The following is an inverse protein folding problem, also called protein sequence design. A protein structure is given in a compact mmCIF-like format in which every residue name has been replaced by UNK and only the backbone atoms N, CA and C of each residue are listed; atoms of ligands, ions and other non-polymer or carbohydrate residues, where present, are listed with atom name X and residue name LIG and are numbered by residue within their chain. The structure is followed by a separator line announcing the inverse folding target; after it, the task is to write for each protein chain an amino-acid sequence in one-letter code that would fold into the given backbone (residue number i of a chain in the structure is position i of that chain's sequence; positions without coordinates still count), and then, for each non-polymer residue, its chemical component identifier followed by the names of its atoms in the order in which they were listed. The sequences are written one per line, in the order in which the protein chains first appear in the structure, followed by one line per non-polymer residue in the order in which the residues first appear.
data_IF_627846226891
#
_entry.id   IF_627846226891
#
_cell.length_a   1.000
_cell.length_b   1.000
_cell.length_c   1.000
_cell.angle_alpha   90.00
_cell.angle_beta   90.00
_cell.angle_gamma   90.00
#
_symmetry.space_group_name_H-M   'P 1'
#
loop_
_entity.id
_entity.type
_entity.pdbx_description
1 polymer ?
#
# COMPACT_ATOMS: atom_id res chain seq x y z
N UNK A 1 13.04 -10.14 4.83
CA UNK A 1 11.20 -10.83 4.64
C UNK A 1 11.10 -11.01 2.91
N UNK A 2 11.03 -12.22 2.55
CA UNK A 2 11.01 -12.33 1.06
C UNK A 2 9.67 -11.79 0.59
N UNK A 3 9.66 -12.07 -0.89
CA UNK A 3 8.80 -11.42 -1.73
C UNK A 3 7.36 -12.79 -1.51
N UNK A 4 7.52 -13.83 -1.48
CA UNK A 4 6.45 -14.95 -1.77
C UNK A 4 6.04 -14.44 0.17
N UNK A 5 6.61 -14.55 0.77
CA UNK A 5 6.20 -14.59 2.10
C UNK A 5 5.06 -12.85 2.47
N UNK A 6 5.18 -11.80 1.74
CA UNK A 6 4.76 -10.71 1.70
C UNK A 6 3.59 -10.86 0.75
N UNK A 7 3.67 -11.54 -0.18
CA UNK A 7 2.52 -12.26 -1.21
C UNK A 7 1.27 -13.18 -0.64
N UNK A 8 2.00 -13.99 0.15
CA UNK A 8 1.42 -14.40 0.92
C UNK A 8 0.54 -14.34 1.62
N UNK A 9 1.26 -12.87 2.60
CA UNK A 9 0.07 -12.38 3.56
C UNK A 9 -0.78 -11.74 2.68
N UNK A 10 -0.56 -10.58 1.99
CA UNK A 10 -1.67 -9.63 1.34
C UNK A 10 -2.54 -10.56 0.38
N UNK A 11 -2.63 -11.68 -0.35
CA UNK A 11 -3.49 -12.09 -0.65
C UNK A 11 -4.27 -13.06 0.41
N UNK A 12 -3.74 -13.39 1.41
CA UNK A 12 -4.63 -14.17 2.25
C UNK A 12 -6.12 -13.33 2.98
N UNK A 13 -5.85 -11.85 2.99
CA UNK A 13 -7.35 -10.72 3.11
C UNK A 13 -7.90 -11.04 2.18
N UNK A 14 -7.81 -11.09 1.12
CA UNK A 14 -8.74 -11.54 -0.16
C UNK A 14 -10.05 -11.68 0.39
N UNK A 15 -11.42 -12.19 0.11
CA UNK A 15 -12.28 -12.37 -0.04
C UNK A 15 -12.48 -12.85 1.72
N UNK A 16 -11.97 -11.81 2.48
CA UNK A 16 -12.31 -11.84 4.18
C UNK A 16 -13.43 -11.49 4.85
N UNK A 17 -14.33 -10.47 3.95
CA UNK A 17 -15.26 -9.56 4.25
C UNK A 17 -14.79 -8.40 4.76
N UNK A 18 -13.76 -7.80 4.48
CA UNK A 18 -12.81 -6.96 5.50
C UNK A 18 -13.87 -5.70 5.63
N UNK A 19 -14.44 -4.76 7.04
CA UNK A 19 -14.98 -3.33 6.44
C UNK A 19 -13.27 -2.34 6.06
N UNK A 20 -13.79 -1.26 5.55
CA UNK A 20 -12.88 -0.11 5.49
C UNK A 20 -13.02 0.94 6.65
N UNK A 21 -12.24 1.29 7.05
CA UNK A 21 -11.76 2.36 8.53
C UNK A 21 -10.50 3.02 8.49
N UNK A 22 -11.13 4.50 8.61
CA UNK A 22 -9.95 5.31 8.76
C UNK A 22 -9.92 6.14 9.85
N UNK A 23 -8.98 5.87 11.07
CA UNK A 23 -8.07 5.18 10.98
C UNK A 23 -8.78 3.92 11.69
N UNK A 24 -8.13 2.65 10.79
CA UNK A 24 -8.67 1.17 11.24
C UNK A 24 -7.29 0.51 12.05
N UNK A 25 -7.83 -0.48 12.75
CA UNK A 25 -7.39 -1.59 13.66
C UNK A 25 -6.12 -2.64 12.49
N UNK A 26 -4.85 -2.24 12.87
CA UNK A 26 -3.76 -3.50 12.14
C UNK A 26 -3.54 -4.68 12.95
N UNK A 27 -4.11 -5.45 12.33
CA UNK A 27 -3.91 -7.27 13.11
C UNK A 27 -2.72 -7.61 14.03
N UNK A 28 -2.52 -8.31 14.01
CA UNK A 28 -0.81 -8.93 14.68
C UNK A 28 0.07 -8.95 13.85
N UNK A 29 0.93 -7.59 13.68
CA UNK A 29 2.28 -7.90 12.59
C UNK A 29 2.66 -9.50 12.77
N UNK A 30 2.73 -10.52 13.82
CA UNK A 30 3.34 -11.64 13.76
C UNK A 30 2.06 -12.80 12.74
N UNK A 31 1.03 -12.77 12.62
CA UNK A 31 0.32 -13.53 11.96
C UNK A 31 0.75 -13.79 10.59
N UNK A 32 0.45 -14.95 10.22
CA UNK A 32 1.24 -15.35 8.98
C UNK A 32 0.15 -14.82 7.64
N UNK A 33 -1.23 -15.06 8.69
CA UNK A 33 -2.67 -14.80 7.67
C UNK A 33 -3.04 -13.69 7.97
N UNK A 34 -4.33 -13.60 7.03
CA UNK A 34 -5.16 -12.31 7.37
C UNK A 34 -6.44 -12.94 8.72
N UNK A 35 -6.88 -12.32 10.02
CA UNK A 35 -7.17 -13.48 11.08
C UNK A 35 -8.71 -13.30 10.56
N UNK A 36 -9.24 -14.41 11.15
CA UNK A 36 -10.85 -15.16 11.02
C UNK A 36 -11.49 -13.77 11.48
N UNK A 37 -11.34 -12.99 12.30
CA UNK A 37 -11.77 -11.99 13.24
C UNK A 37 -12.30 -11.02 12.06
N UNK A 38 -13.73 -10.19 12.21
CA UNK A 38 -14.31 -9.31 12.14
C UNK A 38 -13.05 -7.87 11.98
N UNK A 39 -12.09 -7.70 11.09
CA UNK A 39 -10.91 -6.43 11.55
C UNK A 39 -11.37 -5.28 10.77
N UNK A 40 -11.63 -4.38 10.77
CA UNK A 40 -11.92 -3.14 9.84
C UNK A 40 -10.49 -2.09 9.70
N UNK A 41 -10.27 -1.99 8.60
CA UNK A 41 -8.78 -1.38 8.45
C UNK A 41 -8.78 -0.44 7.06
N UNK A 42 -7.67 0.36 6.99
CA UNK A 42 -7.53 1.39 6.14
C UNK A 42 -6.32 0.51 4.79
N UNK A 43 -6.14 1.31 4.04
CA UNK A 43 -4.77 1.14 2.77
C UNK A 43 -3.17 1.13 3.81
N UNK A 44 -3.06 2.13 4.62
CA UNK A 44 -1.84 2.23 5.20
C UNK A 44 -1.95 0.84 6.11
N UNK A 45 -2.96 0.73 7.06
CA UNK A 45 -2.73 -0.17 8.32
C UNK A 45 -2.57 -1.71 7.82
N UNK A 46 -3.46 -1.93 6.10
CA UNK A 46 -2.97 -2.85 5.55
C UNK A 46 -1.63 -3.52 4.94
N UNK A 47 -1.10 -2.45 4.49
CA UNK A 47 0.03 -2.54 3.82
C UNK A 47 1.09 -2.38 4.86
N UNK A 48 0.97 -1.64 6.16
CA UNK A 48 1.82 -2.36 7.47
C UNK A 48 2.14 -3.51 7.79
N UNK A 49 0.70 -3.81 8.08
CA UNK A 49 0.49 -5.31 8.34
C UNK A 49 1.48 -6.69 6.97
N UNK A 50 1.12 -6.26 5.71
CA UNK A 50 1.63 -7.18 4.82
C UNK A 50 3.11 -7.17 5.56
N UNK A 51 3.81 -5.68 5.53
CA UNK A 51 5.36 -5.83 5.58
C UNK A 51 5.70 -6.00 6.55
N UNK A 52 5.10 -6.23 7.90
CA UNK A 52 5.23 -6.11 9.47
C UNK A 52 6.19 -5.02 9.92
N UNK A 53 5.47 -3.72 9.48
CA UNK A 53 5.59 -2.45 10.26
C UNK A 53 4.45 -2.14 11.21
N UNK A 54 5.21 -1.38 12.09
CA UNK A 54 4.57 -0.47 13.23
C UNK A 54 4.15 0.48 12.45
N UNK A 55 2.69 1.01 12.80
CA UNK A 55 1.89 2.06 12.28
C UNK A 55 2.62 3.31 12.63
N UNK A 56 3.56 2.91 13.50
CA UNK A 56 4.18 4.59 14.07
C UNK A 56 5.67 3.79 14.44
N UNK A 57 6.50 4.53 13.28
CA UNK A 57 8.31 4.17 12.88
C UNK A 57 8.40 5.03 13.42
N UNK A 58 10.06 4.90 14.24
CA UNK A 58 11.19 5.87 14.15
C UNK A 58 12.09 5.88 13.66
N UNK A 59 11.56 7.09 12.24
CA UNK A 59 12.48 7.16 11.41
C UNK A 59 12.61 8.38 11.23
N UNK A 60 13.67 9.37 11.26
CA UNK A 60 13.79 10.95 11.02
C UNK A 60 12.81 11.52 10.07
N UNK A 61 13.00 10.96 8.56
CA UNK A 61 12.00 11.50 7.75
C UNK A 61 10.44 11.44 7.84
N UNK A 62 10.33 9.92 8.36
CA UNK A 62 8.94 10.14 8.37
C UNK A 62 8.69 10.82 9.97
N UNK A 63 9.02 11.17 10.66
CA UNK A 63 9.42 11.76 12.36
C UNK A 63 9.08 14.17 11.52
N UNK A 64 9.92 13.87 11.01
CA UNK A 64 9.54 15.04 9.93
C UNK A 64 8.66 15.49 8.83
N UNK A 65 8.11 14.27 8.66
CA UNK A 65 7.27 14.49 7.02
C UNK A 65 6.03 14.31 7.70
N UNK A 66 5.28 13.65 8.67
CA UNK A 66 4.30 13.00 9.22
C UNK A 66 3.95 12.70 10.65
N UNK A 67 5.16 13.26 11.20
CA UNK A 67 5.05 12.38 12.76
C UNK A 67 5.46 11.29 12.62
N UNK A 68 5.95 10.76 11.92
CA UNK A 68 6.54 8.96 12.09
C UNK A 68 5.50 8.03 11.62
N UNK A 69 4.11 8.40 11.41
CA UNK A 69 3.14 7.51 10.90
C UNK A 69 3.76 6.96 9.45
N UNK A 70 3.27 5.50 9.27
CA UNK A 70 3.57 4.44 8.31
C UNK A 70 2.09 4.86 7.68
N UNK A 71 1.76 5.95 6.58
CA UNK A 71 0.61 6.52 5.81
C UNK A 71 1.19 6.62 4.55
N UNK A 72 0.20 6.70 3.83
CA UNK A 72 0.56 7.19 2.07
C UNK A 72 1.47 8.94 1.92
N UNK A 73 1.35 9.70 2.62
CA UNK A 73 1.95 10.83 2.72
C UNK A 73 3.33 10.47 3.34
N UNK A 74 3.63 9.87 4.21
CA UNK A 74 5.10 9.30 4.67
C UNK A 74 5.61 8.49 3.77
N UNK A 75 5.07 7.47 3.26
CA UNK A 75 5.64 6.60 2.66
C UNK A 75 6.03 6.94 1.07
N UNK A 76 5.04 7.78 0.53
CA UNK A 76 5.12 8.78 -0.71
C UNK A 76 6.45 9.65 -0.43
N UNK A 77 6.67 10.55 0.57
CA UNK A 77 7.94 11.22 0.69
C UNK A 77 9.05 9.82 1.00
N UNK A 78 9.13 8.84 1.27
CA UNK A 78 9.85 7.92 1.74
C UNK A 78 10.57 7.34 -0.13
N UNK A 79 9.51 7.01 -0.71
CA UNK A 79 9.49 6.21 -2.36
C UNK A 79 10.45 7.22 -2.53
N UNK A 80 10.33 8.78 -2.86
CA UNK A 80 11.04 9.93 -3.35
C UNK A 80 12.26 10.04 -2.96
N UNK A 81 12.79 9.70 -1.90
CA UNK A 81 14.07 10.38 -1.12
C UNK A 81 15.18 9.34 -1.12
N UNK A 82 15.86 9.69 -0.85
CA UNK A 82 17.50 8.86 -1.04
C UNK A 82 17.91 8.04 0.40
N UNK A 83 16.73 7.99 1.40
CA UNK A 83 17.07 7.75 2.66
C UNK A 83 15.39 7.46 3.05
N UNK A 84 15.43 5.80 3.74
CA UNK A 84 14.28 5.78 4.20
C UNK A 84 14.02 4.17 4.15
N UNK A 85 13.17 3.92 4.03
CA UNK A 85 12.33 2.27 3.67
C UNK A 85 12.08 1.70 2.34
N UNK A 86 12.09 2.75 1.64
CA UNK A 86 11.68 2.82 0.05
C UNK A 86 12.39 3.12 -1.22
N UNK A 87 12.77 2.47 -2.01
CA UNK A 87 13.39 2.98 -3.00
C UNK A 87 12.68 3.21 -4.19
N UNK A 88 12.47 4.45 -4.80
CA UNK A 88 11.45 4.08 -6.24
C UNK A 88 12.19 3.60 -7.08
N UNK A 89 11.64 2.85 -7.65
CA UNK A 89 11.80 2.11 -9.24
C UNK A 89 10.87 2.32 -10.07
N UNK A 90 11.34 2.27 -11.64
CA UNK A 90 10.80 3.07 -12.71
C UNK A 90 10.27 1.63 -13.57
N UNK A 91 11.17 -0.03 -13.13
CA UNK A 91 10.29 -1.02 -13.85
C UNK A 91 9.33 -1.96 -12.65
N UNK A 92 7.84 -1.52 -12.71
CA UNK A 92 7.39 -2.94 -11.29
C UNK A 92 7.66 -3.83 -11.34
N UNK A 93 8.05 -4.55 -10.70
CA UNK A 93 7.89 -5.79 -10.22
C UNK A 93 6.70 -6.35 -9.21
N UNK A 94 6.52 -7.39 -8.86
CA UNK A 94 5.97 -8.64 -8.10
C UNK A 94 6.00 -8.06 -6.53
N UNK A 95 5.45 -7.94 -5.30
CA UNK A 95 5.61 -7.12 -4.00
C UNK A 95 6.75 -5.80 -4.26
N UNK A 96 6.76 -4.76 -5.67
CA UNK A 96 6.59 -3.32 -4.97
C UNK A 96 5.11 -2.80 -4.81
N UNK A 97 5.53 -1.67 -4.16
CA UNK A 97 4.03 -1.12 -3.56
C UNK A 97 3.89 0.15 -4.91
N UNK A 98 2.67 0.78 -4.83
CA UNK A 98 1.97 1.64 -5.85
C UNK A 98 1.22 2.50 -4.33
N UNK A 99 1.87 4.16 -4.60
CA UNK A 99 1.31 5.20 -3.60
C UNK A 99 1.42 6.46 -3.93
N UNK A 100 0.36 7.42 -4.02
CA UNK A 100 0.07 8.53 -4.28
C UNK A 100 -0.31 9.18 -2.35
N UNK A 101 -0.03 10.28 -2.16
CA UNK A 101 0.01 11.24 -0.84
C UNK A 101 -1.53 11.58 -0.91
N UNK A 102 -1.95 11.64 0.22
CA UNK A 102 -3.19 12.98 0.01
C UNK A 102 -2.96 14.52 -0.81
N UNK A 103 -3.95 14.37 -1.52
CA UNK A 103 -3.93 15.80 -2.62
C UNK A 103 -5.13 17.13 -2.42
N UNK A 104 -4.68 17.81 -3.04
CA UNK A 104 -5.77 19.22 -2.73
C UNK A 104 -6.48 18.89 -4.25
N UNK A 105 -7.98 18.41 -4.23
CA UNK A 105 -8.44 18.55 -5.64
C UNK A 105 -9.01 19.75 -6.23
N UNK A 106 -9.24 20.02 -7.39
CA UNK A 106 -9.64 21.13 -8.14
C UNK A 106 -11.18 21.62 -7.62
N UNK A 107 -11.81 20.61 -6.77
CA UNK A 107 -12.29 21.35 -6.36
C UNK A 107 -12.25 22.20 -4.88
N UNK A 108 -10.89 22.49 -4.41
CA UNK A 108 -10.10 22.88 -3.22
C UNK A 108 -10.30 21.94 -2.20
N UNK A 109 -10.87 20.68 -2.19
CA UNK A 109 -10.95 19.98 -1.25
C UNK A 109 -9.51 18.84 -0.68
N UNK A 110 -9.52 18.53 0.58
CA UNK A 110 -8.18 17.70 0.56
C UNK A 110 -9.01 16.53 0.76
N UNK A 111 -8.15 15.14 -0.38
CA UNK A 111 -8.63 14.09 -0.32
C UNK A 111 -7.79 13.33 -0.58
N UNK A 112 -7.48 11.78 0.32
CA UNK A 112 -7.13 10.84 1.02
C UNK A 112 -5.65 10.14 0.14
N UNK A 113 -4.63 10.03 -0.05
CA UNK A 113 -3.85 9.23 -0.61
C UNK A 113 -4.19 7.72 -0.50
N UNK A 114 -3.28 7.00 -1.27
CA UNK A 114 -3.64 5.88 -1.65
C UNK A 114 -2.65 4.77 -1.88
N UNK A 115 -3.13 3.56 -1.45
CA UNK A 115 -1.48 2.79 -1.40
C UNK A 115 -1.70 0.91 -1.94
N UNK A 116 -1.16 0.29 -2.30
CA UNK A 116 -1.36 -1.22 -2.63
C UNK A 116 -0.09 -1.91 -2.85
N UNK A 117 -0.38 -3.13 -2.97
CA UNK A 117 0.94 -4.18 -3.13
C UNK A 117 0.78 -4.54 -4.73
N UNK A 118 1.29 -4.71 -5.82
CA UNK A 118 1.37 -5.37 -6.73
C UNK A 118 1.83 -6.66 -6.61
N UNK A 119 1.05 -7.15 -7.17
CA UNK A 119 0.65 -8.97 -7.20
C UNK A 119 1.35 -9.65 -8.77
N UNK A 120 1.09 -8.46 -9.92
CA UNK A 120 1.34 -9.07 -11.14
C UNK A 120 1.85 -7.88 -11.76
N UNK A 121 2.31 -8.23 -12.27
CA UNK A 121 3.14 -7.47 -13.99
C UNK A 121 2.61 -7.92 -15.28
N UNK A 122 2.67 -7.01 -16.66
CA UNK A 122 2.97 -7.63 -17.53
C UNK A 122 4.51 -6.72 -18.22
N UNK A 123 5.16 -7.67 -18.77
CA UNK A 123 6.83 -7.03 -18.82
C UNK A 123 6.81 -6.27 -20.37
N UNK A 124 5.16 -6.44 -20.96
CA UNK A 124 5.64 -5.89 -22.50
C UNK A 124 5.28 -4.37 -22.05
N UNK A 125 4.83 -3.87 -21.06
CA UNK A 125 4.47 -2.47 -20.58
C UNK A 125 5.45 -1.94 -19.96
N UNK A 126 5.85 -0.51 -19.61
CA UNK A 126 6.44 0.17 -18.75
C UNK A 126 5.69 1.19 -17.92
N UNK A 127 6.24 1.27 -16.62
CA UNK A 127 5.45 1.76 -15.40
C UNK A 127 4.30 1.60 -15.04
N UNK A 128 3.46 2.27 -14.37
CA UNK A 128 2.33 1.82 -13.87
C UNK A 128 1.93 1.22 -14.67
N UNK A 129 1.23 1.26 -15.90
CA UNK A 129 0.89 0.97 -17.06
C UNK A 129 1.31 -0.70 -17.02
N UNK A 130 2.50 -1.26 -16.60
CA UNK A 130 2.81 -2.70 -16.25
C UNK A 130 2.03 -3.59 -15.57
N UNK A 131 1.14 -2.76 -14.49
CA UNK A 131 0.47 -3.19 -12.90
C UNK A 131 -0.83 -4.36 -13.67
N UNK A 132 -0.89 -5.58 -13.61
CA UNK A 132 -2.14 -5.75 -14.09
C UNK A 132 -2.64 -6.35 -12.81
N UNK A 133 -1.98 -6.40 -11.66
CA UNK A 133 -2.63 -7.08 -10.55
C UNK A 133 -2.39 -6.36 -9.43
N UNK A 134 -3.20 -5.07 -8.31
CA UNK A 134 -2.38 -4.47 -7.26
C UNK A 134 -3.51 -4.91 -6.41
N UNK A 135 -3.58 -4.92 -5.09
CA UNK A 135 -3.90 -5.37 -4.08
C UNK A 135 -3.93 -4.26 -2.85
N UNK A 136 -5.06 -3.82 -2.49
CA UNK A 136 -5.20 -2.67 -1.37
C UNK A 136 -6.57 -2.81 -0.61
N UNK A 137 -6.50 -1.98 0.11
CA UNK A 137 -7.61 -2.03 0.85
C UNK A 137 -8.07 -0.26 0.37
N UNK A 138 -9.56 -0.27 0.50
CA UNK A 138 -10.30 0.85 0.21
C UNK A 138 -11.80 1.19 0.54
N UNK A 139 -12.19 2.17 0.56
CA UNK A 139 -13.60 2.10 0.73
C UNK A 139 -14.61 2.16 -0.87
N UNK A 140 -14.02 2.31 -1.91
CA UNK A 140 -14.78 1.17 -3.02
C UNK A 140 -14.89 0.18 -3.16
N UNK A 141 -13.75 -0.66 -2.33
CA UNK A 141 -13.48 -2.10 -2.78
C UNK A 141 -14.94 -2.31 -1.18
N UNK A 142 -15.12 -1.45 -0.27
CA UNK A 142 -16.03 -2.14 0.43
C UNK A 142 -17.41 -1.89 0.21
N UNK A 143 -17.75 -0.96 -0.45
CA UNK A 143 -19.10 -0.91 -1.43
C UNK A 143 -19.19 -2.08 -2.32
N UNK A 144 -18.31 -3.14 -2.57
CA UNK A 144 -18.59 -3.94 -3.59
C UNK A 144 -18.51 -5.75 -2.79
N UNK A 145 -18.02 -5.73 -1.60
CA UNK A 145 -17.92 -6.55 -0.38
C UNK A 145 -17.16 -6.71 0.43
N UNK A 146 -15.95 -6.21 0.01
CA UNK A 146 -15.16 -6.51 1.22
C UNK A 146 -13.92 -5.50 0.61
N UNK A 147 -13.48 -4.56 1.95
CA UNK A 147 -12.48 -3.63 1.79
C UNK A 147 -11.06 -4.06 0.92
N UNK A 148 -10.93 -4.82 1.39
CA UNK A 148 -9.74 -5.36 0.52
C UNK A 148 -9.81 -6.75 -0.54
N UNK A 149 -9.62 -5.93 -2.20
CA UNK A 149 -9.52 -6.44 -3.22
C UNK A 149 -8.23 -6.53 -3.92
N UNK A 150 -7.80 -7.32 -4.75
CA UNK A 150 -7.15 -7.32 -6.42
C UNK A 150 -7.87 -6.33 -7.03
N UNK A 151 -7.42 -5.74 -7.64
CA UNK A 151 -7.40 -5.10 -8.93
C UNK A 151 -6.59 -4.52 -9.98
N UNK A 152 -7.23 -3.95 -11.00
CA UNK A 152 -6.10 -3.04 -11.81
C UNK A 152 -5.57 -1.79 -11.42
N UNK A 153 -4.65 -1.24 -12.27
CA UNK A 153 -3.97 0.22 -11.57
C UNK A 153 -4.84 1.50 -11.77
N UNK A 154 -6.02 1.38 -12.21
CA UNK A 154 -6.29 2.59 -13.14
C UNK A 154 -6.43 3.68 -12.32
N UNK A 155 -6.82 3.66 -10.64
CA UNK A 155 -6.53 4.94 -10.05
C UNK A 155 -5.20 5.37 -9.82
N UNK A 156 -3.88 4.57 -9.87
CA UNK A 156 -3.14 5.31 -9.71
C UNK A 156 -2.52 5.72 -11.05
N UNK A 157 -2.47 5.36 -12.44
CA UNK A 157 -2.62 5.63 -13.43
C UNK A 157 -2.71 7.11 -13.54
N UNK A 158 -4.38 7.52 -12.99
CA UNK A 158 -5.36 8.72 -13.18
C UNK A 158 -4.65 9.67 -11.60
N UNK A 159 -3.34 9.23 -11.64
CA UNK A 159 -1.79 10.77 -10.24
C UNK A 159 -0.63 10.79 -11.10
N UNK A 160 -0.74 11.43 -11.04
CA UNK A 160 0.74 12.07 -11.87
C UNK A 160 1.70 11.62 -10.93
N UNK A 161 1.06 12.12 -9.46
CA UNK A 161 2.42 11.76 -7.70
C UNK A 161 2.46 10.65 -7.95
N UNK A 162 1.39 9.80 -8.58
CA UNK A 162 1.85 7.92 -7.93
C UNK A 162 3.39 7.47 -8.85
N UNK A 163 3.59 6.70 -7.32
CA UNK A 163 5.23 6.17 -7.31
C UNK A 163 5.28 4.66 -7.27
N UNK A 164 6.15 3.99 -7.81
CA UNK A 164 6.50 2.75 -7.81
C UNK A 164 7.55 2.60 -6.60
N UNK A 165 7.43 1.94 -5.22
CA UNK A 165 8.30 2.16 -4.38
C UNK A 165 8.79 0.79 -4.09
N UNK A 166 10.07 -0.23 -3.83
CA UNK A 166 10.65 -1.43 -3.59
C UNK A 166 11.23 -1.26 -2.19
N UNK A 167 10.88 -1.96 -1.32
CA UNK A 167 10.83 -2.29 0.06
C UNK A 167 12.99 -2.35 -0.33
N UNK A 168 13.38 -1.79 0.03
CA UNK A 168 15.09 -2.10 0.33
C UNK A 168 15.55 -3.52 1.03
N UNK A 169 14.84 -3.92 1.80
CA UNK A 169 15.35 -5.41 2.76
C UNK A 169 14.21 -6.46 2.10
N UNK A 170 13.63 -6.19 1.14
CA UNK A 170 12.48 -7.63 0.76
C UNK A 170 13.21 -8.28 -0.35
N UNK A 171 13.69 -9.48 0.31
CA UNK A 171 14.75 -10.36 -0.54
C UNK A 171 13.73 -10.92 -1.85
N UNK A 172 14.19 -10.89 -2.88
CA UNK A 172 13.46 -11.74 -4.30
C UNK A 172 13.32 -13.27 -4.08
#
# INVERSE_FOLDING_TARGET
MNVKTLILRATSAIDQNVKYKSPGVTPSLSANKWPSSEVSIDCSGFVAWCFRVSRKVDHPLYKKVNGGWFETTGIHADVGSSVGYFSQISKPKVGCILVYPDYKGSDGKVHDGHMGIVLEVDDSKTGIAAVTSIVHCSVSNDRTGSAIQATGPAIWLNRKESLIGWRDDLDE
#
